data_IF_808469989517
#
_entry.id   IF_808469989517
#
_cell.length_a   1.000
_cell.length_b   1.000
_cell.length_c   1.000
_cell.angle_alpha   90.00
_cell.angle_beta   90.00
_cell.angle_gamma   90.00
#
_symmetry.space_group_name_H-M   'P 1'
#
loop_
_entity.id
_entity.type
_entity.pdbx_description
1 polymer ?
#
# COMPACT_ATOMS: atom_id res chain seq x y z
N UNK A 1 21.90 10.24 -40.20
CA UNK A 1 22.04 8.73 -39.56
C UNK A 1 23.37 9.79 -38.78
N UNK A 2 24.24 10.75 -38.96
CA UNK A 2 25.37 11.26 -37.77
C UNK A 2 24.51 11.75 -36.34
N UNK A 3 23.59 12.72 -36.74
CA UNK A 3 22.70 13.38 -36.01
C UNK A 3 22.14 12.70 -34.64
N UNK A 4 21.71 10.97 -34.85
CA UNK A 4 20.82 10.61 -33.87
C UNK A 4 22.14 10.08 -33.31
N UNK A 5 22.91 9.74 -33.51
CA UNK A 5 24.04 9.17 -32.72
C UNK A 5 24.35 9.78 -31.28
N UNK A 6 23.62 10.56 -30.33
CA UNK A 6 24.09 11.11 -29.25
C UNK A 6 22.98 10.46 -29.03
N UNK A 7 21.75 10.73 -29.34
CA UNK A 7 20.21 9.94 -28.69
C UNK A 7 20.50 8.68 -28.21
N UNK A 8 20.97 8.10 -29.52
CA UNK A 8 20.80 6.35 -29.51
C UNK A 8 22.10 6.21 -28.17
N UNK A 9 23.11 6.72 -28.13
CA UNK A 9 24.10 6.75 -27.04
C UNK A 9 23.48 6.52 -25.84
N UNK A 10 22.83 7.67 -25.46
CA UNK A 10 21.59 7.65 -24.07
C UNK A 10 21.09 7.07 -24.19
N UNK A 11 20.10 6.26 -25.20
CA UNK A 11 19.45 5.53 -24.67
C UNK A 11 20.06 4.10 -24.58
N UNK A 12 21.31 3.64 -25.34
CA UNK A 12 22.32 2.68 -24.65
C UNK A 12 22.64 2.46 -23.73
N UNK A 13 22.83 3.87 -22.84
CA UNK A 13 23.32 3.87 -21.60
C UNK A 13 22.52 3.63 -20.28
N UNK A 14 21.22 4.28 -20.87
CA UNK A 14 20.22 3.80 -19.56
C UNK A 14 19.41 2.61 -19.81
N UNK A 15 19.83 2.07 -21.20
CA UNK A 15 19.41 0.36 -21.13
C UNK A 15 20.28 -0.25 -20.26
N UNK A 16 21.97 -0.30 -20.44
CA UNK A 16 22.79 -0.78 -20.20
C UNK A 16 22.80 -0.75 -18.45
N UNK A 17 22.33 0.30 -18.16
CA UNK A 17 22.18 0.96 -16.48
C UNK A 17 20.86 0.09 -16.26
N UNK A 18 20.12 -0.05 -16.50
CA UNK A 18 18.75 -1.16 -16.35
C UNK A 18 19.32 -2.36 -16.55
N UNK A 19 20.12 -3.19 -17.66
CA UNK A 19 20.67 -4.27 -17.80
C UNK A 19 21.64 -4.76 -15.93
N UNK A 20 22.62 -3.68 -15.65
CA UNK A 20 22.94 -4.05 -14.87
C UNK A 20 23.00 -4.09 -13.33
N UNK A 21 21.47 -3.26 -13.02
CA UNK A 21 20.67 -3.12 -11.72
C UNK A 21 19.67 -4.43 -11.63
N UNK A 22 19.49 -5.16 -13.08
CA UNK A 22 18.75 -6.96 -13.13
C UNK A 22 19.55 -7.68 -12.69
N UNK A 23 21.23 -7.66 -12.84
CA UNK A 23 21.79 -8.11 -13.27
C UNK A 23 22.56 -8.35 -11.12
N UNK A 24 22.75 -7.39 -10.95
CA UNK A 24 22.34 -6.95 -9.15
C UNK A 24 21.71 -7.31 -8.72
N UNK A 25 20.31 -7.18 -8.63
CA UNK A 25 19.01 -7.60 -8.54
C UNK A 25 19.46 -9.30 -7.93
N UNK A 26 19.53 -9.87 -9.60
CA UNK A 26 18.93 -11.35 -9.49
C UNK A 26 20.22 -12.18 -9.01
N UNK A 27 21.55 -11.27 -8.90
CA UNK A 27 22.01 -11.83 -7.31
C UNK A 27 22.07 -11.90 -6.88
N UNK A 28 21.40 -10.54 -5.77
CA UNK A 28 21.23 -10.76 -4.59
C UNK A 28 20.24 -11.69 -4.10
N UNK A 29 18.98 -11.80 -4.73
CA UNK A 29 17.52 -12.57 -4.66
C UNK A 29 18.24 -14.28 -4.73
N UNK A 30 19.37 -14.46 -5.28
CA UNK A 30 20.01 -15.97 -5.43
C UNK A 30 20.80 -16.28 -3.74
N UNK A 31 22.19 -15.11 -3.76
CA UNK A 31 22.95 -15.24 -2.65
C UNK A 31 22.10 -15.43 -1.15
N UNK A 32 21.06 -13.95 -1.65
CA UNK A 32 20.07 -14.36 0.07
C UNK A 32 19.08 -15.63 -0.02
N UNK A 33 18.86 -16.19 -1.02
CA UNK A 33 17.77 -17.20 -0.90
C UNK A 33 16.71 -16.41 -0.88
N UNK A 34 16.17 -15.43 -1.83
CA UNK A 34 14.80 -14.84 -1.72
C UNK A 34 13.88 -15.57 -2.15
N UNK A 35 14.05 -16.30 -2.84
CA UNK A 35 12.91 -16.86 -3.51
C UNK A 35 12.11 -17.76 -2.42
N UNK A 36 12.75 -18.63 -1.71
CA UNK A 36 12.14 -19.40 -0.62
C UNK A 36 11.63 -19.21 0.61
N UNK A 37 12.29 -17.59 0.86
CA UNK A 37 11.93 -16.67 2.13
C UNK A 37 10.76 -16.31 1.32
N UNK A 38 10.32 -15.15 0.40
CA UNK A 38 9.31 -14.66 -0.11
C UNK A 38 8.08 -15.85 -0.04
N UNK A 39 8.39 -16.74 -0.42
CA UNK A 39 7.45 -17.67 -0.82
C UNK A 39 6.70 -18.19 0.56
N UNK A 40 7.68 -18.12 1.52
CA UNK A 40 7.28 -18.51 2.91
C UNK A 40 6.48 -17.40 3.59
N UNK A 41 6.69 -16.12 2.97
CA UNK A 41 6.47 -14.63 3.46
C UNK A 41 4.48 -14.91 3.22
N UNK A 42 4.59 -14.92 1.48
CA UNK A 42 3.36 -15.17 0.98
C UNK A 42 2.59 -16.15 1.92
N UNK A 43 2.89 -17.54 1.66
CA UNK A 43 2.31 -18.65 2.46
C UNK A 43 1.45 -18.55 3.71
N UNK A 44 2.58 -17.41 4.34
CA UNK A 44 2.35 -16.95 5.52
C UNK A 44 0.76 -16.07 5.89
N UNK A 45 1.10 -15.18 5.29
CA UNK A 45 0.40 -13.87 4.64
C UNK A 45 -1.38 -14.73 4.40
N UNK A 46 -1.08 -15.44 3.64
CA UNK A 46 -2.74 -16.30 2.99
C UNK A 46 -2.86 -17.32 3.31
N UNK A 47 -2.30 -17.95 4.92
CA UNK A 47 -2.39 -19.09 5.46
C UNK A 47 -2.44 -20.06 4.90
N UNK A 48 -1.77 -20.25 3.65
CA UNK A 48 -1.24 -21.59 3.26
C UNK A 48 0.28 -22.46 4.41
N UNK A 49 0.70 -21.41 5.06
CA UNK A 49 2.19 -22.01 5.72
C UNK A 49 1.65 -21.38 7.46
N UNK A 50 2.03 -21.93 8.38
CA UNK A 50 1.87 -21.53 9.50
C UNK A 50 3.62 -22.07 10.54
N UNK A 51 3.86 -21.64 11.76
CA UNK A 51 4.42 -21.50 12.49
C UNK A 51 5.28 -22.88 12.64
N UNK A 52 5.00 -23.97 12.57
CA UNK A 52 5.88 -25.13 11.62
C UNK A 52 6.77 -24.95 10.83
N UNK A 53 6.38 -24.55 9.54
CA UNK A 53 7.29 -24.13 8.72
C UNK A 53 7.76 -23.20 8.75
N UNK A 54 7.79 -22.26 9.19
CA UNK A 54 8.62 -21.04 10.26
C UNK A 54 9.56 -21.79 10.83
N UNK A 55 9.29 -22.44 11.51
CA UNK A 55 10.57 -23.43 12.69
C UNK A 55 11.18 -24.21 11.67
N UNK A 56 10.75 -24.81 10.71
CA UNK A 56 11.73 -25.66 9.58
C UNK A 56 12.45 -24.62 8.73
N UNK A 57 12.25 -23.52 8.45
CA UNK A 57 12.54 -22.52 7.64
C UNK A 57 14.28 -21.89 8.76
N UNK A 58 13.59 -21.64 9.82
CA UNK A 58 14.73 -21.32 11.57
C UNK A 58 16.01 -22.42 11.37
N UNK A 59 15.51 -23.46 11.55
CA UNK A 59 16.50 -24.37 11.75
C UNK A 59 17.70 -25.40 10.27
N UNK A 60 16.81 -24.93 9.16
CA UNK A 60 17.43 -25.54 8.00
C UNK A 60 18.42 -24.20 7.36
N UNK A 61 17.35 -23.41 7.50
CA UNK A 61 18.55 -22.04 6.95
C UNK A 61 19.35 -20.99 8.24
N UNK A 62 20.06 -21.61 8.90
CA UNK A 62 20.89 -21.17 9.85
C UNK A 62 21.31 -19.71 9.13
N UNK A 63 22.22 -19.87 7.95
CA UNK A 63 22.88 -18.77 7.38
C UNK A 63 22.13 -17.79 7.24
N UNK A 64 20.83 -17.29 6.98
CA UNK A 64 19.73 -16.76 6.76
C UNK A 64 20.24 -15.34 7.42
N UNK A 65 19.75 -13.99 6.85
CA UNK A 65 20.36 -13.06 7.66
C UNK A 65 19.68 -12.48 9.08
N UNK A 66 20.09 -11.77 10.02
CA UNK A 66 19.17 -11.79 10.94
C UNK A 66 18.04 -10.69 10.46
N UNK A 67 17.84 -9.99 9.43
CA UNK A 67 17.00 -8.99 8.69
C UNK A 67 15.66 -9.66 8.10
N UNK A 68 16.22 -10.72 7.29
CA UNK A 68 15.21 -12.02 7.10
C UNK A 68 14.69 -13.19 8.19
N UNK A 69 15.30 -13.35 9.13
CA UNK A 69 14.87 -13.94 10.18
C UNK A 69 13.40 -12.75 11.17
N UNK A 70 14.11 -11.72 11.10
CA UNK A 70 13.33 -11.04 12.22
C UNK A 70 11.96 -10.50 11.32
N UNK A 71 12.68 -9.97 9.93
CA UNK A 71 11.31 -9.60 8.89
C UNK A 71 10.07 -10.84 9.06
N UNK A 72 10.40 -11.85 8.86
CA UNK A 72 9.72 -13.34 8.66
C UNK A 72 8.76 -13.41 10.46
N UNK A 73 9.79 -12.99 11.49
CA UNK A 73 9.01 -13.14 12.50
C UNK A 73 7.86 -12.35 12.77
N UNK A 74 8.03 -10.52 12.40
CA UNK A 74 7.73 -9.73 12.41
C UNK A 74 6.23 -9.94 11.87
N UNK A 75 5.99 -10.51 10.86
CA UNK A 75 4.91 -11.11 9.73
C UNK A 75 3.95 -12.09 10.63
N UNK A 76 4.97 -13.05 11.26
CA UNK A 76 4.02 -13.97 11.86
C UNK A 76 3.36 -13.57 13.05
N UNK A 77 4.29 -12.37 13.52
CA UNK A 77 3.21 -11.78 14.93
C UNK A 77 2.28 -10.35 14.26
N UNK A 78 2.25 -10.34 13.43
CA UNK A 78 0.90 -9.52 12.91
C UNK A 78 0.01 -10.20 12.80
N UNK A 79 0.35 -11.76 12.07
CA UNK A 79 -1.11 -12.59 11.61
C UNK A 79 -1.38 -13.23 12.90
N UNK A 80 -0.30 -13.72 13.65
CA UNK A 80 -0.62 -14.43 15.10
C UNK A 80 -0.54 -14.30 16.70
N UNK A 81 -0.53 -12.83 16.89
CA UNK A 81 0.22 -12.19 17.70
C UNK A 81 -0.27 -13.06 18.90
N UNK A 82 -1.06 -14.16 19.40
CA UNK A 82 -1.42 -15.07 20.22
C UNK A 82 -0.33 -16.23 20.25
N UNK A 83 0.57 -16.29 19.42
CA UNK A 83 1.91 -17.45 18.92
C UNK A 83 2.81 -17.12 19.74
N UNK A 84 3.09 -15.87 19.87
CA UNK A 84 4.02 -15.08 20.53
C UNK A 84 3.83 -14.92 22.12
N UNK A 85 2.58 -15.39 22.60
CA UNK A 85 2.72 -15.30 23.86
C UNK A 85 3.39 -16.70 24.89
N UNK A 86 3.75 -16.31 26.13
CA UNK A 86 4.55 -17.18 26.96
C UNK A 86 5.68 -17.78 26.61
N UNK A 87 5.94 -19.37 26.86
CA UNK A 87 7.02 -20.03 26.71
C UNK A 87 6.80 -20.57 24.85
N UNK A 88 6.04 -19.97 24.40
CA UNK A 88 6.33 -21.27 23.17
C UNK A 88 7.05 -19.26 21.88
N UNK A 89 6.62 -18.32 22.39
CA UNK A 89 6.86 -17.10 21.70
C UNK A 89 8.64 -17.05 21.74
N UNK A 90 9.10 -17.21 23.18
CA UNK A 90 10.44 -16.77 23.44
C UNK A 90 11.14 -18.17 23.51
N UNK A 91 10.64 -19.46 22.98
CA UNK A 91 10.98 -20.65 22.38
C UNK A 91 11.95 -20.37 20.79
N UNK A 92 10.81 -19.81 20.19
CA UNK A 92 11.23 -19.58 19.01
C UNK A 92 11.86 -17.77 18.32
N UNK A 93 11.92 -16.99 19.52
CA UNK A 93 12.57 -16.20 19.39
C UNK A 93 14.38 -16.22 19.34
N UNK A 94 14.64 -17.37 20.52
CA UNK A 94 15.64 -18.30 20.81
C UNK A 94 16.26 -19.19 19.97
N UNK A 95 15.20 -19.71 18.85
CA UNK A 95 15.31 -20.67 17.85
C UNK A 95 16.00 -19.63 16.66
N UNK A 96 15.16 -18.37 16.55
CA UNK A 96 15.89 -17.67 15.53
C UNK A 96 17.44 -16.94 15.82
N UNK A 97 17.85 -17.00 17.17
CA UNK A 97 19.16 -16.46 17.20
C UNK A 97 19.72 -15.00 17.16
N UNK A 98 18.05 -14.48 17.49
CA UNK A 98 17.87 -13.01 17.53
C UNK A 98 18.51 -11.89 18.87
N UNK A 99 19.08 -10.86 18.96
CA UNK A 99 19.39 -10.37 19.81
C UNK A 99 18.01 -9.52 20.46
N UNK A 100 18.11 -8.75 21.70
CA UNK A 100 16.74 -8.93 22.75
C UNK A 100 16.20 -7.51 22.09
N UNK A 101 17.11 -6.61 21.35
CA UNK A 101 16.13 -5.14 20.56
C UNK A 101 15.31 -5.66 19.26
N UNK A 102 15.84 -6.69 18.65
CA UNK A 102 14.70 -7.62 17.88
C UNK A 102 13.53 -8.11 18.40
N UNK A 103 14.20 -9.19 19.70
CA UNK A 103 12.37 -9.42 20.22
C UNK A 103 11.33 -8.48 20.19
N UNK A 104 12.44 -7.25 21.25
CA UNK A 104 11.16 -5.70 21.10
C UNK A 104 10.32 -5.61 20.13
N UNK A 105 10.93 -5.47 19.10
CA UNK A 105 10.28 -5.08 17.56
C UNK A 105 9.43 -6.32 17.37
N UNK A 106 9.61 -7.47 17.29
CA UNK A 106 8.57 -8.38 17.25
C UNK A 106 7.23 -8.36 18.45
N UNK A 107 7.56 -8.24 19.44
CA UNK A 107 6.64 -8.02 20.53
C UNK A 107 5.83 -6.50 20.28
N UNK A 108 6.52 -5.47 19.63
CA UNK A 108 6.13 -4.17 19.28
C UNK A 108 4.78 -4.42 17.95
N UNK A 109 5.38 -5.13 16.93
CA UNK A 109 4.24 -5.52 15.91
C UNK A 109 2.56 -5.75 16.74
N UNK A 110 2.23 -6.19 18.29
CA UNK A 110 0.85 -6.23 18.88
C UNK A 110 0.84 -5.25 19.09
N UNK A 111 1.50 -3.87 19.39
CA UNK A 111 0.93 -2.74 19.43
C UNK A 111 0.27 -2.12 18.36
N UNK A 112 0.68 -2.45 16.81
CA UNK A 112 -0.15 -2.46 15.33
C UNK A 112 -1.46 -3.24 15.17
N UNK A 113 -1.55 -4.39 15.48
CA UNK A 113 -2.41 -5.16 15.66
C UNK A 113 -3.67 -5.10 15.92
N UNK A 114 -3.95 -3.21 16.53
CA UNK A 114 -4.93 -2.98 17.04
C UNK A 114 -5.43 -3.79 18.44
N UNK A 115 -5.69 -3.17 19.10
CA UNK A 115 -5.81 -3.46 20.90
C UNK A 115 -7.06 -4.63 20.69
N UNK A 116 -6.66 -6.40 20.87
CA UNK A 116 -7.71 -7.03 21.02
C UNK A 116 -7.33 -6.94 22.55
N UNK A 117 -7.76 -5.93 23.35
CA UNK A 117 -8.01 -5.87 24.50
C UNK A 117 -10.06 -6.27 24.74
N UNK A 118 -9.90 -7.31 24.86
CA UNK A 118 -10.30 -7.41 26.60
C UNK A 118 -11.45 -6.76 27.10
N UNK A 119 -11.95 -5.98 26.11
CA UNK A 119 -13.67 -5.17 26.89
C UNK A 119 -14.04 -7.00 26.94
N UNK A 120 -13.95 -7.52 28.26
CA UNK A 120 -15.21 -8.10 28.97
C UNK A 120 -16.30 -6.94 29.06
N UNK A 121 -17.08 -7.17 27.82
CA UNK A 121 -18.66 -5.95 27.96
C UNK A 121 -19.48 -7.23 28.72
N UNK A 122 -19.66 -7.39 30.09
CA UNK A 122 -20.35 -7.55 31.07
C UNK A 122 -21.46 -6.94 30.61
N UNK A 123 -22.40 -6.63 29.46
CA UNK A 123 -23.75 -5.97 30.03
C UNK A 123 -24.40 -6.60 28.18
N UNK A 124 -25.58 -7.35 28.40
CA UNK A 124 -26.11 -7.94 27.30
C UNK A 124 -27.20 -7.19 26.22
N UNK A 125 -26.73 -7.98 24.45
CA UNK A 125 -27.67 -7.88 24.22
C UNK A 125 -26.88 -8.15 22.57
N UNK A 126 -27.67 -9.35 22.11
CA UNK A 126 -27.10 -9.94 20.62
C UNK A 126 -25.85 -9.82 20.30
N UNK A 127 -25.04 -11.14 20.80
CA UNK A 127 -23.84 -11.46 19.90
C UNK A 127 -24.21 -12.23 18.98
N UNK A 128 -23.90 -11.37 17.59
CA UNK A 128 -24.43 -12.32 16.38
C UNK A 128 -22.61 -12.94 16.15
N UNK A 129 -22.95 -14.43 16.91
CA UNK A 129 -22.26 -15.66 16.58
C UNK A 129 -22.26 -15.73 14.93
N UNK A 130 -20.68 -15.20 14.64
CA UNK A 130 -20.16 -16.19 13.11
C UNK A 130 -19.59 -17.14 13.19
N UNK A 131 -19.80 -18.36 12.71
CA UNK A 131 -20.02 -19.34 12.09
C UNK A 131 -18.18 -19.83 13.00
N UNK A 132 -18.24 -20.62 13.62
CA UNK A 132 -17.77 -22.22 13.73
C UNK A 132 -17.12 -22.97 12.92
N UNK A 133 -16.62 -22.55 11.98
CA UNK A 133 -15.89 -23.49 11.37
C UNK A 133 -14.56 -23.01 11.43
N UNK A 134 -13.29 -23.69 11.79
CA UNK A 134 -11.73 -23.38 11.68
C UNK A 134 -11.34 -23.11 10.82
N UNK A 135 -11.90 -22.07 10.31
CA UNK A 135 -11.17 -21.58 8.68
C UNK A 135 -9.71 -21.09 9.05
N UNK A 136 -8.66 -21.36 8.76
CA UNK A 136 -7.36 -20.88 8.26
C UNK A 136 -7.26 -19.57 8.84
N UNK A 137 -6.93 -18.99 9.71
CA UNK A 137 -6.80 -17.10 9.85
C UNK A 137 -6.15 -16.94 8.52
N UNK A 138 -6.39 -16.26 7.40
CA UNK A 138 -5.46 -15.70 6.13
C UNK A 138 -5.85 -14.51 6.53
N UNK A 139 -4.47 -13.90 6.62
CA UNK A 139 -4.64 -12.16 6.83
C UNK A 139 -4.99 -11.54 5.47
N UNK A 140 -4.84 -12.33 4.53
CA UNK A 140 -5.46 -11.78 3.20
C UNK A 140 -6.17 -12.42 2.10
N UNK A 141 -6.93 -12.03 1.70
CA UNK A 141 -7.53 -13.31 0.97
C UNK A 141 -6.87 -13.32 -0.72
N UNK A 142 -7.14 -14.27 -1.47
CA UNK A 142 -6.56 -14.70 -2.68
C UNK A 142 -7.51 -13.72 -3.39
N UNK A 143 -7.18 -13.30 -5.07
CA UNK A 143 -7.96 -12.77 -5.73
C UNK A 143 -8.28 -13.54 -6.95
N UNK A 144 -9.46 -14.16 -7.02
CA UNK A 144 -9.65 -14.55 -7.89
C UNK A 144 -9.76 -13.64 -9.84
N UNK A 145 -8.72 -13.42 -9.92
CA UNK A 145 -8.59 -12.43 -11.37
C UNK A 145 -7.41 -12.82 -11.75
N UNK A 146 -7.60 -13.13 -13.58
CA UNK A 146 -7.24 -13.68 -14.97
C UNK A 146 -5.37 -13.11 -15.05
N UNK A 147 -5.05 -12.22 -13.64
CA UNK A 147 -3.65 -11.60 -14.18
C UNK A 147 -2.25 -12.79 -13.35
N UNK A 148 -3.11 -13.33 -12.58
CA UNK A 148 -2.21 -14.62 -11.50
C UNK A 148 -1.53 -15.45 -12.31
N UNK A 149 -1.70 -15.79 -13.35
CA UNK A 149 -0.84 -17.25 -13.47
C UNK A 149 1.13 -16.37 -13.64
N UNK A 150 1.30 -14.93 -14.01
CA UNK A 150 2.88 -14.81 -14.54
C UNK A 150 3.67 -14.62 -13.11
N UNK A 151 3.51 -14.49 -12.32
CA UNK A 151 4.40 -14.49 -10.79
C UNK A 151 3.62 -14.61 -9.39
N UNK A 152 3.91 -16.29 -9.01
CA UNK A 152 4.15 -16.89 -7.72
C UNK A 152 3.78 -16.25 -6.68
N UNK A 153 5.51 -15.61 -7.02
CA UNK A 153 6.12 -14.59 -5.42
C UNK A 153 5.45 -13.12 -5.20
N UNK A 154 4.36 -12.90 -6.70
CA UNK A 154 3.67 -11.68 -5.99
C UNK A 154 2.02 -11.93 -5.65
N UNK A 155 1.40 -12.68 -5.16
CA UNK A 155 0.02 -12.71 -5.03
C UNK A 155 -0.11 -11.59 -3.44
N UNK A 156 1.06 -10.94 -2.89
CA UNK A 156 0.96 -10.04 -1.83
C UNK A 156 0.29 -8.69 -2.91
N UNK A 157 -1.09 -8.09 -2.07
CA UNK A 157 -1.58 -6.56 -2.45
C UNK A 157 -1.39 -5.72 -1.27
N UNK A 158 -1.45 -4.88 -1.10
CA UNK A 158 -1.47 -3.65 0.39
C UNK A 158 -2.77 -3.43 0.22
N UNK A 159 -2.90 -3.24 2.19
CA UNK A 159 -4.34 -2.67 1.94
C UNK A 159 -5.02 -1.60 1.64
N UNK A 160 -4.29 -0.80 0.89
CA UNK A 160 -4.41 0.43 0.57
C UNK A 160 -5.24 0.27 -0.94
N UNK A 161 -4.82 -1.25 -1.43
CA UNK A 161 -5.29 -1.37 -3.19
C UNK A 161 -6.96 -1.60 -2.74
N UNK A 162 -7.38 -1.96 -1.68
CA UNK A 162 -8.27 -3.14 -1.34
C UNK A 162 -9.89 -1.77 -1.40
N UNK A 163 -9.19 -0.63 -0.35
CA UNK A 163 -9.37 0.34 0.44
C UNK A 163 -10.07 1.81 -0.84
N UNK A 164 -8.86 1.71 -1.44
CA UNK A 164 -9.32 2.69 -2.53
C UNK A 164 -10.38 2.20 -3.80
N UNK A 165 -10.39 0.87 -3.89
CA UNK A 165 -11.24 0.03 -4.87
C UNK A 165 -13.05 0.08 -4.10
N UNK A 166 -12.92 -0.49 -2.73
CA UNK A 166 -14.26 0.28 -2.25
C UNK A 166 -14.71 1.38 -2.38
N UNK A 167 -13.52 2.37 -1.96
CA UNK A 167 -13.93 4.25 -2.32
C UNK A 167 -14.29 4.34 -3.32
N UNK A 168 -14.01 3.80 -4.38
CA UNK A 168 -13.89 3.89 -5.93
C UNK A 168 -15.93 3.41 -6.01
N UNK A 169 -16.03 2.50 -5.56
CA UNK A 169 -17.32 1.72 -6.01
C UNK A 169 -18.09 2.23 -4.94
N UNK A 170 -18.00 3.18 -3.71
CA UNK A 170 -18.59 3.86 -2.77
C UNK A 170 -19.57 2.56 -1.95
N UNK A 171 -18.54 1.59 -1.51
CA UNK A 171 -18.68 0.29 -0.61
C UNK A 171 -17.74 0.36 0.54
N UNK A 172 -17.65 1.53 0.70
CA UNK A 172 -16.36 1.65 1.91
C UNK A 172 -16.84 2.02 3.16
N UNK A 173 -17.06 1.13 4.40
CA UNK A 173 -17.73 1.13 5.39
C UNK A 173 -17.48 2.10 6.01
N UNK A 174 -19.31 3.21 6.57
CA UNK A 174 -19.20 3.80 6.92
C UNK A 174 -18.62 4.11 8.43
N UNK A 175 -19.01 2.89 9.05
CA UNK A 175 -18.96 2.62 10.42
C UNK A 175 -17.23 2.16 11.02
N UNK A 176 -16.26 1.78 9.83
CA UNK A 176 -14.75 1.91 10.25
C UNK A 176 -14.49 3.45 9.72
N UNK A 177 -14.78 4.22 8.29
CA UNK A 177 -14.30 4.93 8.11
C UNK A 177 -15.28 6.15 7.92
N UNK A 178 -15.39 7.09 8.93
CA UNK A 178 -16.41 8.20 8.85
C UNK A 178 -15.78 8.94 8.43
N UNK A 179 -16.66 9.62 7.86
CA UNK A 179 -16.56 11.39 7.02
C UNK A 179 -16.49 11.85 8.04
N UNK A 180 -16.12 12.98 8.44
CA UNK A 180 -16.09 14.08 9.70
C UNK A 180 -17.01 15.48 9.38
N UNK A 181 -16.69 15.51 7.54
CA UNK A 181 -17.67 15.95 7.03
C UNK A 181 -19.03 15.49 5.94
N UNK A 182 -19.90 14.95 6.39
CA UNK A 182 -20.56 14.89 5.90
C UNK A 182 -21.18 15.53 3.68
N UNK A 183 -21.00 15.68 3.29
CA UNK A 183 -20.85 16.21 1.73
C UNK A 183 -22.63 16.50 2.12
N UNK A 184 -22.93 17.26 2.34
CA UNK A 184 -24.49 17.98 2.25
C UNK A 184 -24.70 17.25 0.52
N UNK A 185 -26.10 17.29 0.41
CA UNK A 185 -26.78 16.58 -1.13
C UNK A 185 -26.94 17.50 -2.04
N UNK A 186 -26.33 19.00 -2.05
CA UNK A 186 -26.30 20.01 -2.71
C UNK A 186 -25.15 19.73 -4.05
N UNK A 187 -24.43 19.22 -4.39
CA UNK A 187 -23.39 19.11 -5.24
C UNK A 187 -23.35 18.13 -6.35
N UNK A 188 -24.35 17.06 -6.36
CA UNK A 188 -24.31 16.11 -7.69
C UNK A 188 -25.09 16.23 -8.06
N UNK A 189 -25.86 17.46 -8.85
CA UNK A 189 -27.21 15.97 -9.82
C UNK A 189 -27.73 17.03 -10.92
N UNK A 190 -27.04 17.47 -11.70
CA UNK A 190 -27.34 17.86 -13.28
C UNK A 190 -28.83 17.67 -13.48
N UNK A 191 -29.42 17.62 -13.13
CA UNK A 191 -31.04 17.50 -13.38
C UNK A 191 -31.18 18.36 -14.79
N UNK A 192 -31.50 18.19 -16.08
CA UNK A 192 -31.71 19.30 -16.98
C UNK A 192 -33.34 19.75 -16.66
N UNK A 193 -33.19 20.78 -16.74
CA UNK A 193 -34.26 21.93 -16.53
C UNK A 193 -34.29 23.05 -17.50
N UNK A 194 -35.14 23.28 -18.20
CA UNK A 194 -35.52 24.41 -19.25
C UNK A 194 -35.40 26.13 -18.50
N UNK A 195 -34.69 26.57 -19.76
CA UNK A 195 -34.43 28.03 -19.11
C UNK A 195 -35.76 28.93 -18.91
N UNK A 196 -36.10 29.53 -17.74
CA UNK A 196 -36.69 30.15 -17.44
C UNK A 196 -36.27 31.89 -17.08
N UNK A 197 -35.81 32.75 -17.94
CA UNK A 197 -35.21 34.09 -17.44
C UNK A 197 -35.42 34.77 -15.96
N UNK A 198 -34.57 34.91 -15.20
CA UNK A 198 -34.96 35.63 -13.96
C UNK A 198 -33.52 36.69 -13.91
N UNK A 199 -33.14 37.51 -13.66
CA UNK A 199 -32.34 39.15 -13.37
C UNK A 199 -31.33 38.71 -11.73
N UNK A 200 -30.07 39.21 -12.10
CA UNK A 200 -29.22 38.64 -10.98
C UNK A 200 -29.16 39.63 -10.01
N UNK A 201 -29.39 39.52 -8.79
CA UNK A 201 -29.46 40.28 -7.45
C UNK A 201 -27.71 40.23 -7.17
N UNK A 202 -27.37 41.25 -6.97
CA UNK A 202 -25.63 41.30 -6.96
C UNK A 202 -25.56 41.17 -5.03
N UNK A 203 -24.83 39.94 -5.10
CA UNK A 203 -23.99 39.69 -3.42
C UNK A 203 -22.96 40.56 -3.26
N UNK A 204 -22.39 41.16 -3.15
CA UNK A 204 -21.33 42.15 -2.70
C UNK A 204 -20.65 41.44 -1.26
N UNK A 205 -20.11 39.70 -1.55
CA UNK A 205 -19.00 39.46 -0.88
C UNK A 205 -18.25 38.38 -1.25
N UNK A 206 -16.81 39.36 -1.77
CA UNK A 206 -15.99 39.07 -2.70
C UNK A 206 -14.86 38.23 -1.98
N UNK A 207 -15.27 36.63 -1.60
CA UNK A 207 -14.09 36.05 -1.29
C UNK A 207 -13.30 35.45 -2.21
N UNK A 208 -12.25 36.18 -1.66
CA UNK A 208 -10.93 36.37 -2.84
C UNK A 208 -10.29 34.79 -2.65
N UNK A 209 -10.79 33.98 -3.85
CA UNK A 209 -10.06 32.57 -4.23
C UNK A 209 -8.68 32.64 -4.30
N UNK A 210 -7.35 32.08 -3.59
CA UNK A 210 -6.42 32.38 -3.44
C UNK A 210 -5.50 31.88 -4.52
N UNK A 211 -4.94 33.20 -5.23
CA UNK A 211 -4.74 33.21 -6.17
C UNK A 211 -3.76 31.80 -7.20
N UNK A 212 -3.30 31.35 -6.04
CA UNK A 212 -2.33 29.69 -6.55
C UNK A 212 -3.19 28.62 -7.10
N UNK A 213 -4.49 28.80 -7.60
CA UNK A 213 -5.72 27.49 -7.67
C UNK A 213 -6.51 28.12 -9.29
N UNK A 214 -5.54 29.11 -9.59
CA UNK A 214 -6.30 30.34 -11.19
C UNK A 214 -5.38 28.73 -12.64
N UNK A 215 -5.85 28.64 -13.02
CA UNK A 215 -5.63 27.60 -14.02
C UNK A 215 -5.39 28.68 -15.63
N UNK A 216 -3.90 29.03 -15.34
CA UNK A 216 -3.48 30.30 -16.75
C UNK A 216 -3.67 29.43 -17.72
N UNK A 217 -4.64 29.48 -18.54
CA UNK A 217 -4.94 29.36 -19.76
C UNK A 217 -4.83 31.17 -20.82
N UNK A 218 -3.67 31.13 -21.18
CA UNK A 218 -3.20 31.75 -22.00
C UNK A 218 -3.01 31.13 -23.07
N UNK A 219 -3.87 30.90 -24.66
CA UNK A 219 -3.31 29.91 -25.31
C UNK A 219 -2.50 30.92 -26.01
N UNK A 220 -1.42 31.23 -26.37
CA UNK A 220 -0.90 31.82 -27.37
C UNK A 220 0.44 30.73 -28.18
N UNK A 221 -0.20 30.70 -28.89
CA UNK A 221 0.54 29.74 -29.73
C UNK A 221 1.77 29.71 -30.46
N UNK A 222 2.50 29.95 -29.62
CA UNK A 222 3.90 29.62 -30.35
C UNK A 222 4.95 28.92 -29.26
N UNK A 223 5.30 27.65 -29.40
CA UNK A 223 6.69 27.27 -29.03
C UNK A 223 6.20 25.46 -29.02
N UNK A 224 7.27 25.38 -29.97
CA UNK A 224 8.13 23.76 -30.42
C UNK A 224 8.68 23.90 -28.68
N UNK A 225 8.71 22.38 -29.06
CA UNK A 225 9.67 21.49 -27.95
C UNK A 225 9.45 21.08 -26.80
N UNK A 226 9.14 19.95 -26.41
CA UNK A 226 9.31 18.96 -24.78
C UNK A 226 8.84 19.47 -24.02
N UNK A 227 7.69 18.82 -23.51
CA UNK A 227 7.28 18.67 -22.12
C UNK A 227 6.36 17.13 -21.65
N UNK A 228 6.95 16.10 -21.30
CA UNK A 228 6.05 15.01 -21.35
C UNK A 228 5.33 15.35 -20.05
N UNK A 229 5.69 16.59 -19.03
CA UNK A 229 5.01 17.31 -17.67
C UNK A 229 3.61 17.37 -18.58
N UNK A 230 3.62 18.09 -20.07
CA UNK A 230 2.30 18.63 -20.40
C UNK A 230 1.26 17.87 -20.95
N UNK A 231 1.87 16.68 -21.44
CA UNK A 231 1.05 15.64 -21.86
C UNK A 231 0.21 15.64 -20.68
N UNK A 232 1.23 14.54 -19.25
CA UNK A 232 0.47 14.23 -18.13
C UNK A 232 -0.33 15.20 -17.32
N UNK A 233 -0.44 16.51 -17.78
CA UNK A 233 -1.11 17.13 -17.38
C UNK A 233 -2.34 17.55 -18.05
N UNK A 234 -2.71 17.23 -19.08
CA UNK A 234 -3.43 17.01 -19.82
C UNK A 234 -4.47 15.78 -19.82
N UNK A 235 -4.11 14.74 -19.11
CA UNK A 235 -4.90 13.91 -19.31
C UNK A 235 -5.28 13.83 -17.34
N UNK A 236 -4.79 13.88 -16.59
CA UNK A 236 -5.08 15.03 -15.11
C UNK A 236 -6.36 15.13 -15.27
N UNK A 237 -6.56 16.09 -16.21
CA UNK A 237 -7.73 17.30 -16.25
C UNK A 237 -8.91 16.30 -16.88
N UNK A 238 -8.64 15.18 -17.25
CA UNK A 238 -10.08 14.28 -17.91
C UNK A 238 -10.31 12.95 -16.49
N UNK A 239 -9.76 12.66 -15.37
CA UNK A 239 -9.69 12.09 -14.91
C UNK A 239 -10.72 12.57 -14.01
N UNK A 240 -11.20 11.60 -13.24
CA UNK A 240 -12.20 11.74 -11.70
C UNK A 240 -12.18 12.46 -10.67
N UNK A 241 -12.94 12.46 -9.89
CA UNK A 241 -12.18 13.14 -8.26
C UNK A 241 -11.19 12.66 -7.95
N UNK A 242 -10.40 13.85 -7.61
CA UNK A 242 -9.07 12.76 -6.49
C UNK A 242 -9.30 12.52 -5.69
N UNK A 243 -8.52 11.32 -5.99
CA UNK A 243 -8.52 10.03 -4.19
C UNK A 243 -7.23 10.90 -3.20
N UNK A 244 -6.99 11.63 -2.18
CA UNK A 244 -5.74 11.38 -1.52
C UNK A 244 -5.78 10.48 -0.40
N UNK A 245 -4.20 9.78 0.05
CA UNK A 245 -4.45 9.04 0.48
C UNK A 245 -3.21 9.33 2.17
N UNK A 246 -2.93 9.89 3.00
CA UNK A 246 -1.85 10.03 4.06
C UNK A 246 -1.41 9.11 4.98
N UNK A 247 -0.58 8.10 4.99
CA UNK A 247 -0.18 7.09 5.75
C UNK A 247 0.83 8.11 6.87
N UNK A 248 -0.03 7.60 8.16
CA UNK A 248 0.94 8.70 9.10
C UNK A 248 2.48 7.29 9.53
N UNK A 249 3.16 7.44 9.59
CA UNK A 249 3.97 6.37 10.43
C UNK A 249 4.56 5.74 9.54
N UNK A 250 5.08 6.26 7.92
CA UNK A 250 5.61 5.83 6.86
C UNK A 250 4.81 5.00 6.01
N UNK A 251 5.08 5.27 4.35
CA UNK A 251 4.33 4.90 3.41
C UNK A 251 5.90 3.72 2.63
N UNK A 252 5.27 2.63 1.69
CA UNK A 252 6.32 1.24 1.44
C UNK A 252 5.71 1.79 -0.57
N UNK A 253 7.25 1.30 -1.01
CA UNK A 253 6.90 1.31 -2.37
C UNK A 253 6.00 0.53 -3.11
N UNK A 254 5.72 -0.68 -2.39
CA UNK A 254 4.18 -1.02 -3.09
C UNK A 254 2.85 -0.71 -2.91
N UNK A 255 2.85 0.42 -1.89
CA UNK A 255 1.75 1.41 -2.14
C UNK A 255 1.96 1.82 -2.95
N UNK A 256 2.84 2.75 -3.12
CA UNK A 256 3.00 3.87 -3.84
C UNK A 256 2.66 3.24 -5.63
N UNK A 257 3.08 2.04 -5.90
CA UNK A 257 3.25 1.53 -6.70
C UNK A 257 1.72 1.16 -7.21
N UNK A 258 0.81 0.63 -5.87
CA UNK A 258 -0.43 0.24 -6.24
C UNK A 258 -1.49 1.71 -6.35
N UNK A 259 -0.96 3.03 -5.77
CA UNK A 259 -1.99 4.08 -6.21
C UNK A 259 -1.85 4.54 -7.72
N UNK A 260 -0.28 4.55 -8.36
CA UNK A 260 -0.02 4.50 -9.96
C UNK A 260 -0.88 3.19 -10.50
N UNK A 261 -1.31 1.94 -10.29
CA UNK A 261 -1.94 1.00 -11.15
C UNK A 261 -2.97 1.61 -10.86
N UNK A 262 -3.26 1.98 -10.15
CA UNK A 262 -4.98 2.14 -9.83
C UNK A 262 -5.90 3.64 -10.41
N UNK A 263 -4.24 4.54 -10.38
CA UNK A 263 -5.01 5.96 -11.19
C UNK A 263 -4.84 5.53 -12.76
N UNK A 264 -4.53 4.73 -13.30
CA UNK A 264 -4.53 4.40 -14.56
C UNK A 264 -5.93 3.91 -14.63
N UNK A 265 -6.02 2.63 -13.79
CA UNK A 265 -7.17 1.83 -14.07
C UNK A 265 -8.69 2.28 -13.51
N UNK A 266 -8.77 3.08 -12.63
CA UNK A 266 -10.02 4.07 -12.12
C UNK A 266 -10.30 5.31 -13.15
N UNK A 267 -9.30 5.93 -13.91
CA UNK A 267 -8.99 7.05 -14.69
C UNK A 267 -9.70 7.82 -13.62
N UNK A 268 -8.77 7.91 -12.51
CA UNK A 268 -8.80 9.12 -11.15
C UNK A 268 -7.74 9.14 -10.66
N UNK A 269 -6.86 10.24 -10.21
CA UNK A 269 -5.60 10.67 -10.24
C UNK A 269 -5.77 10.34 -8.29
N UNK A 270 -4.83 9.38 -8.05
CA UNK A 270 -4.55 8.76 -7.11
C UNK A 270 -3.34 9.07 -5.89
N UNK A 271 -3.59 10.47 -5.37
CA UNK A 271 -2.19 10.96 -4.50
C UNK A 271 -2.08 10.35 -2.99
N UNK A 272 -0.67 9.49 -3.19
CA UNK A 272 0.22 9.05 -1.59
C UNK A 272 0.87 10.13 -1.45
N UNK A 273 0.31 10.24 -0.01
CA UNK A 273 1.11 11.16 0.92
C UNK A 273 1.50 10.56 2.00
N UNK A 274 2.53 10.51 2.73
CA UNK A 274 3.11 9.74 3.92
C UNK A 274 4.38 10.42 4.72
N UNK A 275 4.34 10.33 6.20
CA UNK A 275 5.62 11.11 6.85
C UNK A 275 6.88 10.49 6.52
N UNK A 276 7.07 9.71 5.85
CA UNK A 276 8.24 9.07 5.01
C UNK A 276 8.37 7.90 4.30
N UNK A 277 9.15 7.42 3.33
CA UNK A 277 8.96 6.53 2.51
C UNK A 277 9.83 5.56 2.99
N UNK A 278 9.47 4.23 3.42
CA UNK A 278 10.36 3.70 4.43
C UNK A 278 10.53 1.97 3.22
N UNK A 279 12.06 1.37 3.38
CA UNK A 279 12.16 0.43 2.94
C UNK A 279 12.20 -0.74 4.06
N UNK A 280 11.78 -1.95 4.02
CA UNK A 280 11.72 -2.88 5.60
C UNK A 280 13.02 -2.95 6.54
N UNK A 281 13.98 -2.69 6.02
CA UNK A 281 15.22 -2.24 6.82
C UNK A 281 14.63 -0.82 7.99
N UNK A 282 14.26 -0.06 7.45
CA UNK A 282 14.38 1.47 8.28
C UNK A 282 12.67 1.08 8.98
N UNK A 283 11.49 0.89 8.86
CA UNK A 283 11.16 -0.16 9.23
C UNK A 283 10.93 -0.91 10.55
N UNK A 284 11.79 -1.97 10.30
CA UNK A 284 12.47 -2.69 11.58
C UNK A 284 12.88 -2.03 12.24
N UNK A 285 14.29 -0.98 12.09
CA UNK A 285 14.58 -0.25 12.71
C UNK A 285 13.74 1.05 13.90
N UNK A 286 12.85 1.40 13.05
CA UNK A 286 11.83 1.66 14.16
C UNK A 286 10.88 1.63 15.05
N UNK A 287 11.19 -0.05 15.34
CA UNK A 287 10.39 -0.34 15.76
C UNK A 287 11.34 -1.40 16.90
N UNK A 288 12.80 -0.87 17.13
CA UNK A 288 13.43 -1.42 17.97
C UNK A 288 13.49 -0.49 19.12
N UNK A 289 12.71 0.61 19.03
CA UNK A 289 12.98 1.58 19.96
C UNK A 289 11.64 1.75 21.22
#
# INVERSE_FOLDING_TARGET
>A
MVQALPQYSEQIDKLSLHVEIAGKINRIIRESGLRELGQLEQDLVFGDAGMKDVIKFLTTKEDATRENKLRLLMILAAIYPEKFEGERGLNIMKLARLPQDDMNAVNNMRLLAGGSDTKKRSTGAFSLKFDIHKKKRAARKDRTGEEETTWQLSRFYPMIEELIDKLNKGELSKDEYPCMNEPSPTFHGTSQSTPVHQVPAHSMRSRRTATWARPRNSDDGYSSSDSILRHASSDFKKMGQRIFVFIVGGATRSELRVCHKLTSKLQREVILGSSSLDDPPQFITLNQM
#
